data_IF_638312464473
#
_entry.id   IF_638312464473
#
_cell.length_a   1.000
_cell.length_b   1.000
_cell.length_c   1.000
_cell.angle_alpha   90.00
_cell.angle_beta   90.00
_cell.angle_gamma   90.00
#
_symmetry.space_group_name_H-M   'P 1'
#
loop_
_entity.id
_entity.type
_entity.pdbx_description
1 polymer ?
#
# COMPACT_ATOMS: atom_id res chain seq x y z
N UNK A 1 -25.04 -18.47 9.55
CA UNK A 1 -24.26 -17.68 9.17
C UNK A 1 -23.08 -17.73 9.02
N UNK A 2 -21.69 -18.55 8.45
CA UNK A 2 -20.62 -18.73 8.69
C UNK A 2 -19.99 -16.84 7.81
N UNK A 3 -18.98 -16.78 9.04
CA UNK A 3 -18.25 -15.59 9.08
C UNK A 3 -17.28 -15.58 7.96
N UNK A 4 -17.39 -15.38 6.74
CA UNK A 4 -16.06 -15.71 6.12
C UNK A 4 -14.95 -14.81 6.38
N UNK A 5 -14.25 -14.79 7.23
CA UNK A 5 -12.98 -14.08 7.55
C UNK A 5 -12.24 -14.86 6.30
N UNK A 6 -11.84 -13.98 5.05
CA UNK A 6 -11.09 -14.04 4.01
C UNK A 6 -9.75 -13.42 4.82
N UNK A 7 -9.29 -14.12 5.38
CA UNK A 7 -7.55 -13.85 5.66
C UNK A 7 -6.97 -13.68 4.72
N UNK A 8 -6.80 -12.32 3.91
CA UNK A 8 -6.28 -11.63 3.42
C UNK A 8 -4.64 -12.46 2.95
N UNK A 9 -4.14 -13.03 2.78
CA UNK A 9 -2.71 -13.65 2.61
C UNK A 9 -1.51 -12.52 1.65
N UNK A 10 -2.59 -11.11 2.02
CA UNK A 10 -1.42 -10.41 0.86
C UNK A 10 -1.66 -8.81 2.31
N UNK A 11 -0.64 -8.56 2.68
CA UNK A 11 -0.99 -6.81 3.15
C UNK A 11 -1.27 -5.76 2.34
N UNK A 12 -2.14 -4.75 2.76
CA UNK A 12 -2.54 -4.08 2.54
C UNK A 12 -2.97 -2.44 3.27
N UNK A 13 -3.00 -1.45 2.93
CA UNK A 13 -3.59 -0.15 3.64
C UNK A 13 -5.21 0.13 3.01
N UNK A 14 -5.33 0.23 4.70
CA UNK A 14 -7.09 0.77 4.94
C UNK A 14 -6.91 2.26 4.84
N UNK A 15 -8.12 2.75 4.21
CA UNK A 15 -8.46 4.25 3.93
C UNK A 15 -9.39 4.93 5.15
N UNK A 16 -9.14 3.86 6.38
CA UNK A 16 -10.43 4.29 7.43
C UNK A 16 -11.57 4.61 6.39
N UNK A 17 -12.39 3.61 5.91
CA UNK A 17 -13.31 4.04 4.96
C UNK A 17 -13.46 4.97 4.55
N UNK A 18 -12.40 5.88 4.21
CA UNK A 18 -12.72 6.56 2.98
C UNK A 18 -12.57 6.21 1.72
N UNK A 19 -13.14 6.07 0.99
CA UNK A 19 -13.01 6.26 -0.57
C UNK A 19 -12.42 6.55 -1.30
N UNK A 20 -11.11 5.87 -2.31
CA UNK A 20 -10.13 6.53 -3.10
C UNK A 20 -10.62 7.20 -3.60
N UNK A 21 -11.88 7.36 -4.98
CA UNK A 21 -12.53 8.36 -5.47
C UNK A 21 -13.66 8.72 -4.71
N UNK A 22 -14.20 9.68 -4.41
CA UNK A 22 -15.18 10.32 -3.45
C UNK A 22 -16.16 10.40 -4.50
N UNK A 23 -15.77 10.49 -5.72
CA UNK A 23 -17.41 10.43 -6.58
C UNK A 23 -17.56 9.49 -7.00
N UNK A 24 -17.28 8.26 -6.86
CA UNK A 24 -17.65 7.25 -7.57
C UNK A 24 -18.08 6.29 -5.84
N UNK A 25 -19.28 5.97 -5.86
CA UNK A 25 -20.20 5.17 -4.96
C UNK A 25 -19.40 4.00 -5.30
N UNK A 26 -19.27 3.42 -4.01
CA UNK A 26 -18.67 1.80 -3.78
C UNK A 26 -17.51 1.56 -4.14
N UNK A 27 -16.66 2.99 -4.79
CA UNK A 27 -14.98 3.19 -4.67
C UNK A 27 -14.01 2.54 -3.62
N UNK A 28 -13.00 1.68 -3.44
CA UNK A 28 -12.28 0.82 -2.53
C UNK A 28 -11.67 1.75 -1.99
N UNK A 29 -12.24 1.58 -0.57
CA UNK A 29 -11.62 1.93 0.98
C UNK A 29 -10.34 1.95 1.27
N UNK A 30 -9.30 0.82 0.55
CA UNK A 30 -8.25 -0.14 0.94
C UNK A 30 -7.75 -0.32 -0.76
N UNK A 31 -6.29 -0.30 -0.54
CA UNK A 31 -5.48 -0.68 -1.75
C UNK A 31 -4.28 -2.05 -1.41
N UNK A 32 -3.88 -2.99 -1.65
CA UNK A 32 -2.58 -3.78 -1.61
C UNK A 32 -1.75 -3.03 -1.26
N UNK A 33 -0.81 -3.54 -0.66
CA UNK A 33 0.28 -2.95 -0.38
C UNK A 33 1.46 -3.10 -1.13
N UNK A 34 1.34 -3.83 -2.29
CA UNK A 34 2.42 -4.74 -3.31
C UNK A 34 1.70 -3.33 -4.44
N UNK A 35 0.56 -3.15 -4.90
CA UNK A 35 0.21 -1.91 -5.76
C UNK A 35 0.77 -0.68 -5.18
N UNK A 36 0.88 -0.22 -4.36
CA UNK A 36 1.26 0.85 -3.93
C UNK A 36 2.72 1.03 -4.11
N UNK A 37 3.54 0.02 -3.71
CA UNK A 37 5.07 -0.31 -4.53
C UNK A 37 5.06 0.08 -5.45
N UNK A 38 4.55 -1.11 -6.44
CA UNK A 38 4.97 -0.51 -7.63
C UNK A 38 4.43 0.36 -8.49
N UNK A 39 3.35 1.38 -7.88
CA UNK A 39 3.08 2.17 -8.59
C UNK A 39 4.12 3.55 -8.30
N UNK A 40 4.80 3.29 -6.29
CA UNK A 40 5.72 4.24 -6.32
C UNK A 40 7.12 4.04 -6.59
N UNK A 41 7.61 2.75 -7.08
CA UNK A 41 9.03 2.41 -7.84
C UNK A 41 9.22 2.75 -9.10
N UNK A 42 8.01 3.60 -9.37
CA UNK A 42 8.18 4.26 -10.76
C UNK A 42 7.88 6.13 -10.73
N UNK A 43 7.65 6.23 -9.78
CA UNK A 43 7.21 7.97 -9.39
C UNK A 43 8.35 8.98 -9.90
N UNK A 44 9.57 8.51 -9.59
CA UNK A 44 10.77 9.07 -10.45
C UNK A 44 10.76 9.52 -11.96
N UNK A 45 10.90 8.10 -12.58
CA UNK A 45 10.89 8.22 -13.65
C UNK A 45 9.84 8.54 -14.25
N UNK A 46 9.13 8.75 -13.91
CA UNK A 46 7.60 9.86 -14.21
C UNK A 46 8.15 11.14 -14.36
N UNK A 47 8.64 11.49 -12.99
CA UNK A 47 8.67 13.07 -12.61
C UNK A 47 10.19 13.31 -14.02
N UNK A 48 10.72 12.41 -14.62
CA UNK A 48 11.92 12.58 -15.49
C UNK A 48 11.36 12.83 -17.08
N UNK A 49 10.33 12.32 -17.16
CA UNK A 49 9.59 12.19 -18.45
C UNK A 49 9.05 13.04 -18.92
N UNK A 50 8.09 14.05 -17.87
CA UNK A 50 7.10 15.14 -17.75
C UNK A 50 7.47 16.21 -18.31
N UNK A 51 8.85 16.54 -19.04
CA UNK A 51 9.26 17.52 -19.76
C UNK A 51 9.42 18.93 -19.43
N UNK A 52 9.18 20.32 -19.95
CA UNK A 52 9.25 21.45 -19.75
C UNK A 52 8.51 22.11 -18.85
N UNK A 53 7.01 21.13 -18.57
CA UNK A 53 5.75 22.25 -17.95
C UNK A 53 6.39 21.53 -16.44
N UNK A 54 5.95 22.48 -15.24
CA UNK A 54 6.19 21.83 -14.25
C UNK A 54 5.10 20.94 -13.60
N UNK A 55 5.73 19.41 -12.90
CA UNK A 55 4.33 18.31 -12.77
C UNK A 55 3.55 18.47 -11.56
N UNK A 56 2.42 18.11 -12.01
CA UNK A 56 1.10 18.66 -10.90
C UNK A 56 1.97 17.64 -9.83
N UNK A 57 2.48 16.19 -10.00
CA UNK A 57 2.96 15.36 -9.26
C UNK A 57 4.07 14.88 -9.94
N UNK A 58 4.85 14.43 -8.95
CA UNK A 58 5.32 14.19 -7.29
C UNK A 58 4.95 15.72 -7.07
N UNK A 59 4.63 16.23 -5.65
CA UNK A 59 4.37 17.68 -5.18
C UNK A 59 5.02 17.63 -3.91
N UNK A 60 5.42 18.78 -3.55
CA UNK A 60 5.56 19.12 -1.94
C UNK A 60 4.52 18.57 -1.15
N UNK A 61 4.65 18.34 0.15
CA UNK A 61 3.70 17.99 1.07
C UNK A 61 4.50 18.60 2.25
N UNK A 62 3.88 19.57 3.28
CA UNK A 62 4.80 20.18 4.48
C UNK A 62 3.82 20.20 5.31
N UNK A 63 3.10 19.07 5.32
CA UNK A 63 2.46 18.83 6.78
C UNK A 63 2.17 19.80 8.35
N UNK A 64 1.83 21.49 7.07
CA UNK A 64 1.82 22.14 8.15
C UNK A 64 1.45 22.13 9.52
N UNK A 65 0.38 21.13 9.26
CA UNK A 65 -0.63 21.34 11.23
C UNK A 65 0.06 20.00 11.38
N UNK A 66 0.38 18.95 11.27
CA UNK A 66 1.14 17.78 11.66
C UNK A 66 -0.15 16.82 11.66
N UNK A 67 -0.88 16.87 10.55
CA UNK A 67 -2.10 16.70 10.17
C UNK A 67 -1.85 14.84 10.41
N UNK A 68 -0.96 14.38 10.34
CA UNK A 68 -0.36 12.78 10.31
C UNK A 68 0.83 12.70 10.77
N UNK A 69 1.07 11.77 11.20
CA UNK A 69 2.66 11.36 11.88
C UNK A 69 3.07 10.52 10.93
N UNK A 70 4.34 11.27 9.77
CA UNK A 70 5.26 10.15 9.59
C UNK A 70 6.26 9.93 9.98
N UNK A 71 6.37 8.09 9.51
CA UNK A 71 7.96 7.44 9.86
C UNK A 71 8.92 7.79 8.90
N UNK A 72 8.45 8.42 7.53
CA UNK A 72 9.88 9.16 6.93
C UNK A 72 10.20 10.48 7.59
N UNK A 73 11.34 10.35 7.32
CA UNK A 73 12.04 11.74 7.74
C UNK A 73 12.09 13.18 6.36
N UNK A 74 11.28 14.45 6.85
CA UNK A 74 11.60 15.07 5.39
C UNK A 74 13.30 15.61 5.34
N UNK A 75 12.54 15.76 4.07
CA UNK A 75 13.76 16.60 3.80
C UNK A 75 13.68 18.42 4.00
N UNK A 76 15.27 18.87 3.98
CA UNK A 76 15.14 20.33 4.16
C UNK A 76 14.89 21.10 2.90
N UNK A 77 13.61 21.26 3.08
CA UNK A 77 12.51 22.10 2.17
C UNK A 77 13.40 24.40 2.34
N UNK A 78 12.74 24.82 1.32
CA UNK A 78 12.96 26.66 1.39
C UNK A 78 12.47 26.97 2.52
N UNK A 79 13.97 27.69 2.84
CA UNK A 79 13.78 28.62 4.51
C UNK A 79 13.77 27.59 5.49
N UNK A 80 14.53 26.15 5.45
CA UNK A 80 14.68 25.23 6.35
C UNK A 80 13.93 24.36 7.14
N UNK A 81 12.64 24.53 6.13
CA UNK A 81 11.31 24.33 6.33
C UNK A 81 11.20 23.04 6.17
N UNK A 82 10.51 21.61 7.17
CA UNK A 82 10.77 20.25 6.86
C UNK A 82 9.75 20.18 5.60
N UNK A 83 9.78 18.95 4.49
CA UNK A 83 9.36 18.88 3.83
C UNK A 83 9.89 17.26 2.76
N UNK A 84 7.92 16.84 2.65
CA UNK A 84 8.45 15.74 1.57
C UNK A 84 7.85 15.71 0.73
N UNK A 85 8.01 14.53 -0.51
CA UNK A 85 7.07 14.43 -1.79
C UNK A 85 5.66 13.59 -0.95
N UNK A 86 5.15 14.05 -2.18
CA UNK A 86 3.91 13.48 -2.38
C UNK A 86 3.25 12.67 -3.55
N UNK A 87 2.69 11.67 -4.15
CA UNK A 87 1.74 11.16 -5.13
C UNK A 87 0.83 10.60 -5.09
N UNK A 88 0.30 10.48 -5.98
CA UNK A 88 -1.20 9.72 -6.37
C UNK A 88 -1.50 8.41 -6.19
N UNK A 89 -2.03 7.68 -5.42
CA UNK A 89 -2.11 6.33 -5.69
C UNK A 89 -3.34 6.17 -5.97
N UNK A 90 -3.57 4.78 -7.19
CA UNK A 90 -4.90 4.99 -7.65
C UNK A 90 -4.93 3.03 -7.28
N UNK A 91 -5.74 2.25 -6.42
CA UNK A 91 -6.31 1.04 -6.08
C UNK A 91 -6.72 0.78 -7.31
N UNK A 92 -6.24 -0.76 -7.68
CA UNK A 92 -6.05 -1.81 -8.36
C UNK A 92 -5.72 -1.45 -9.79
N UNK A 93 -4.10 -0.71 -10.03
CA UNK A 93 -3.42 -0.52 -10.79
C UNK A 93 -2.55 -0.53 -10.58
N UNK A 94 -1.53 -1.11 -11.52
CA UNK A 94 0.12 -1.21 -11.31
C UNK A 94 0.96 -0.03 -11.78
N UNK A 95 0.37 1.10 -12.67
CA UNK A 95 1.49 2.15 -13.15
C UNK A 95 0.98 3.53 -11.95
N UNK A 96 1.88 4.06 -11.97
CA UNK A 96 1.77 5.44 -11.38
C UNK A 96 0.95 6.40 -11.87
N UNK A 97 -0.06 7.08 -11.34
CA UNK A 97 -0.72 8.49 -11.98
C UNK A 97 -0.63 9.21 -12.68
N UNK A 98 -0.82 9.65 -13.67
CA UNK A 98 -0.06 10.95 -14.89
C UNK A 98 -1.04 11.53 -15.31
N UNK A 99 -2.48 11.73 -14.97
CA UNK A 99 -3.15 12.65 -15.61
C UNK A 99 -5.06 12.32 -14.68
N UNK A 100 -5.61 12.87 -14.86
CA UNK A 100 -6.97 12.94 -14.55
C UNK A 100 -7.74 13.09 -13.00
N UNK A 101 -8.36 12.67 -12.64
CA UNK A 101 -8.66 12.49 -11.23
C UNK A 101 -7.61 12.21 -10.26
N UNK A 102 -6.83 12.72 -10.01
CA UNK A 102 -5.53 11.94 -8.59
C UNK A 102 -6.15 11.49 -7.57
N UNK A 103 -7.85 11.32 -7.02
CA UNK A 103 -8.13 10.72 -5.97
C UNK A 103 -7.81 11.81 -4.57
N UNK A 104 -7.97 10.61 -3.64
CA UNK A 104 -8.06 11.09 -2.24
C UNK A 104 -6.88 10.43 -1.75
N UNK A 105 -6.10 9.38 -2.20
CA UNK A 105 -4.73 8.55 -1.42
C UNK A 105 -3.40 8.91 -2.11
N UNK A 106 -2.73 9.09 -0.68
CA UNK A 106 -1.16 9.82 -1.49
C UNK A 106 -0.15 8.71 -0.87
N UNK A 107 1.24 8.49 -1.71
CA UNK A 107 2.27 8.18 -0.88
C UNK A 107 3.10 8.98 -0.65
N UNK A 108 3.70 9.55 0.64
CA UNK A 108 4.21 10.33 1.00
C UNK A 108 6.13 9.84 1.33
N UNK A 109 6.85 10.44 0.94
CA UNK A 109 8.35 9.91 1.23
C UNK A 109 9.42 11.03 1.20
N UNK A 110 10.82 11.29 1.59
CA UNK A 110 11.24 11.89 1.44
C UNK A 110 12.51 12.10 -0.04
N UNK A 111 12.29 13.23 0.09
CA UNK A 111 13.52 13.02 -1.45
C UNK A 111 14.57 12.62 -1.71
N UNK A 112 14.71 12.16 -2.39
CA UNK A 112 16.02 10.74 -3.03
C UNK A 112 15.57 9.62 -2.23
N UNK A 113 14.90 9.31 -1.59
CA UNK A 113 14.13 8.17 -0.42
C UNK A 113 12.84 7.72 -1.33
N UNK A 114 12.42 7.03 -2.48
CA UNK A 114 10.92 6.70 -2.49
C UNK A 114 10.38 5.66 -2.06
N UNK A 115 11.76 4.52 -2.04
CA UNK A 115 11.35 3.49 -1.57
C UNK A 115 10.93 2.99 -0.12
N UNK A 116 11.28 4.26 0.97
CA UNK A 116 10.06 3.99 2.17
C UNK A 116 9.45 5.69 2.21
N UNK A 117 7.86 4.72 2.16
CA UNK A 117 6.99 5.57 2.21
C UNK A 117 5.91 5.61 3.14
N UNK A 118 5.21 6.72 3.43
CA UNK A 118 3.71 6.58 4.32
C UNK A 118 2.34 6.55 3.57
N UNK A 119 1.73 6.30 3.62
CA UNK A 119 0.42 6.59 2.65
C UNK A 119 -0.96 7.14 3.25
N UNK A 120 -1.30 8.26 3.27
CA UNK A 120 -1.96 9.28 3.48
C UNK A 120 -3.48 8.98 2.68
N UNK A 121 -4.49 9.75 3.12
CA UNK A 121 -5.79 9.57 2.92
C UNK A 121 -6.47 11.70 3.13
N UNK A 122 -6.83 11.79 2.02
CA UNK A 122 -8.03 13.30 2.14
C UNK A 122 -9.65 12.90 3.13
N UNK A 123 -9.34 12.99 4.11
CA UNK A 123 -10.20 12.50 4.95
C UNK A 123 -11.29 13.78 5.50
N UNK A 124 -12.53 13.92 5.21
CA UNK A 124 -13.47 15.12 5.39
C UNK A 124 -13.92 15.25 6.74
N UNK A 125 -13.94 13.99 7.62
CA UNK A 125 -14.36 13.77 8.89
C UNK A 125 -13.50 14.33 9.87
N UNK A 126 -11.91 14.50 9.54
CA UNK A 126 -10.85 15.27 10.28
C UNK A 126 -11.13 17.01 9.64
N UNK A 127 -12.43 17.18 9.35
CA UNK A 127 -12.68 18.69 8.36
C UNK A 127 -11.76 19.32 7.57
N UNK A 128 -11.40 20.48 7.16
CA UNK A 128 -10.46 21.11 6.31
C UNK A 128 -9.87 22.39 6.47
N UNK A 129 -8.81 21.83 5.90
CA UNK A 129 -7.58 23.17 6.38
C UNK A 129 -8.16 24.66 5.83
N UNK A 130 -7.54 25.77 6.19
CA UNK A 130 -7.46 26.86 5.83
C UNK A 130 -8.32 27.03 3.82
N UNK A 131 -8.10 26.10 3.47
CA UNK A 131 -7.79 26.13 1.63
C UNK A 131 -9.16 25.57 1.72
N UNK A 132 -9.70 25.09 2.24
CA UNK A 132 -11.38 24.15 2.38
C UNK A 132 -11.06 22.85 1.61
N UNK A 133 -9.57 22.44 1.58
CA UNK A 133 -8.81 20.84 1.19
C UNK A 133 -9.20 20.26 2.53
N UNK A 134 -9.55 18.89 2.37
CA UNK A 134 -9.89 17.69 3.32
C UNK A 134 -8.67 17.65 3.87
N UNK A 135 -8.88 17.42 5.11
CA UNK A 135 -7.34 17.09 5.92
C UNK A 135 -7.17 15.62 6.02
N UNK A 136 -5.71 15.34 5.94
CA UNK A 136 -5.02 14.21 5.86
C UNK A 136 -4.99 13.14 7.19
N UNK A 137 -5.21 12.17 6.68
CA UNK A 137 -5.02 11.04 7.95
C UNK A 137 -4.25 10.07 7.42
N UNK A 138 -3.55 9.44 8.11
CA UNK A 138 -2.44 8.33 7.98
C UNK A 138 -3.67 7.04 7.58
N UNK A 139 -3.34 6.68 6.08
CA UNK A 139 -4.12 5.02 6.50
C UNK A 139 -3.46 3.94 6.81
N UNK A 140 -4.04 2.94 7.37
CA UNK A 140 -3.60 1.67 8.14
C UNK A 140 -2.96 0.73 7.16
N UNK A 141 -1.96 0.24 8.17
CA UNK A 141 -1.30 -0.64 7.13
C UNK A 141 -1.49 -1.70 7.72
N UNK A 142 -1.47 -3.06 7.18
CA UNK A 142 -2.35 -4.20 7.89
C UNK A 142 -1.45 -5.31 7.13
N UNK A 143 -0.96 -5.68 7.80
CA UNK A 143 0.07 -6.91 7.78
C UNK A 143 -0.25 -8.13 6.99
N UNK A 144 0.01 -8.73 5.97
CA UNK A 144 -0.42 -9.98 6.02
C UNK A 144 -0.26 -11.08 7.16
N UNK A 145 -0.63 -11.97 7.22
CA UNK A 145 -0.81 -12.91 8.21
C UNK A 145 0.25 -13.99 8.01
N UNK A 146 1.31 -14.39 8.86
CA UNK A 146 2.40 -15.45 8.44
C UNK A 146 0.87 -16.57 8.18
N UNK A 147 1.56 -17.41 6.53
CA UNK A 147 1.13 -18.24 6.16
C UNK A 147 1.51 -19.84 7.37
N UNK A 148 0.71 -20.09 8.18
CA UNK A 148 1.62 -21.33 8.93
C UNK A 148 1.70 -22.01 7.62
N UNK A 149 2.68 -22.61 7.82
CA UNK A 149 3.15 -23.71 6.84
C UNK A 149 2.32 -25.00 7.19
N UNK A 150 1.35 -25.19 6.25
CA UNK A 150 0.54 -26.13 5.72
C UNK A 150 1.15 -27.37 4.97
N UNK A 151 2.26 -28.43 5.79
CA UNK A 151 2.90 -29.69 5.26
C UNK A 151 3.93 -29.77 6.37
N UNK A 152 3.77 -30.18 7.66
CA UNK A 152 4.21 -31.35 8.40
C UNK A 152 3.65 -32.41 8.70
N UNK A 153 2.92 -33.08 8.66
CA UNK A 153 2.03 -33.84 9.19
C UNK A 153 1.74 -34.87 7.83
N UNK A 154 2.39 -35.00 6.47
CA UNK A 154 1.89 -35.92 5.77
C UNK A 154 3.30 -36.51 5.30
N UNK A 155 4.33 -36.33 5.87
CA UNK A 155 5.34 -37.22 6.25
C UNK A 155 5.79 -38.45 6.54
N UNK A 156 5.26 -38.52 7.86
CA UNK A 156 5.34 -39.81 8.57
C UNK A 156 3.88 -40.84 8.59
N UNK A 157 3.72 -40.66 7.34
CA UNK A 157 2.60 -42.20 7.07
C UNK A 157 2.89 -42.69 5.86
N UNK A 158 4.41 -42.43 5.31
CA UNK A 158 4.98 -43.46 4.13
C UNK A 158 5.54 -44.20 4.37
N UNK A 159 6.44 -44.28 5.98
CA UNK A 159 7.61 -44.79 5.70
C UNK A 159 7.08 -46.50 6.83
N UNK A 160 5.94 -47.11 6.62
CA UNK A 160 5.48 -48.33 7.08
C UNK A 160 4.83 -49.12 6.15
N UNK A 161 5.04 -49.27 5.34
CA UNK A 161 4.55 -50.26 4.55
C UNK A 161 5.82 -51.34 3.50
N UNK A 162 6.53 -52.04 3.99
CA UNK A 162 7.54 -52.40 3.48
C UNK A 162 7.36 -54.03 4.13
N UNK A 163 6.38 -54.55 3.93
CA UNK A 163 6.25 -55.89 4.43
C UNK A 163 6.64 -56.98 3.42
N UNK A 164 7.33 -57.43 3.71
CA UNK A 164 8.18 -58.39 2.89
C UNK A 164 7.36 -59.84 2.77
N UNK A 165 6.67 -59.94 1.56
CA UNK A 165 5.84 -61.09 1.61
C UNK A 165 7.12 -62.46 0.84
N UNK A 166 7.34 -63.03 1.73
CA UNK A 166 8.56 -64.39 0.76
C UNK A 166 6.79 -65.22 0.36
N UNK A 167 6.85 -65.77 -0.64
CA UNK A 167 5.91 -66.51 -1.13
C UNK A 167 6.65 -68.10 -0.89
N UNK A 168 5.79 -69.15 -0.56
CA UNK A 168 6.17 -70.47 -0.52
C UNK A 168 6.29 -71.26 -2.08
N UNK A 169 7.21 -71.70 -2.11
CA UNK A 169 7.34 -72.58 -3.50
C UNK A 169 7.54 -74.09 -2.92
N UNK A 170 7.06 -75.41 -3.37
CA UNK A 170 6.93 -76.39 -3.11
C UNK A 170 8.63 -77.02 -4.28
N UNK A 171 8.92 -78.43 -3.18
CA UNK A 171 8.96 -78.94 -3.21
C UNK A 171 9.60 -80.14 -2.39
#
# INVERSE_FOLDING_TARGET
>A
MSSNSRKTNSSYYCFNGVPYNQQAPGAQTWMYAEEARRQQAKVELEKLLEGRQKPRYPSSFWNHQKEVTLSTPGSVGPHGKTVWEHHPLIPGQNEPWREGAAGAVRSVWTRGDAENFDVIVHDKSRGFTKRKTPKFANAKYHSALPTQPENQQQQDARQTNTAVRVPPDNE
#
